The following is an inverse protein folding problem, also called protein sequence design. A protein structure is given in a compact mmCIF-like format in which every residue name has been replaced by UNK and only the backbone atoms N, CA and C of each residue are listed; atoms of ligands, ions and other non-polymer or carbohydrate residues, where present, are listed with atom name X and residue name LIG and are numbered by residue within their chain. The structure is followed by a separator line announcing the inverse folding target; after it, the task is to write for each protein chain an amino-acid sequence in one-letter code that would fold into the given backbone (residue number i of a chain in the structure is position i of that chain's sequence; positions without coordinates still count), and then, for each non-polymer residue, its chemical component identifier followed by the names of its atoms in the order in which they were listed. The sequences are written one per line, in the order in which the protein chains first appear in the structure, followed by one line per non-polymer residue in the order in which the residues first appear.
data_IF_052797438516
#
_entry.id   IF_052797438516
#
_cell.length_a   1.000
_cell.length_b   1.000
_cell.length_c   1.000
_cell.angle_alpha   90.00
_cell.angle_beta   90.00
_cell.angle_gamma   90.00
#
_symmetry.space_group_name_H-M   'P 1'
#
loop_
_entity.id
_entity.type
_entity.pdbx_description
1 polymer ?
#
# COMPACT_ATOMS: atom_id res chain seq x y z
N UNK A 1 14.31 -24.20 23.97
CA UNK A 1 14.94 -23.36 24.35
C UNK A 1 16.41 -22.94 23.70
N UNK A 2 15.92 -21.78 22.77
CA UNK A 2 16.47 -21.12 22.09
C UNK A 2 17.21 -20.24 22.50
N UNK A 3 18.44 -19.72 22.72
CA UNK A 3 19.01 -18.53 23.31
C UNK A 3 18.64 -17.52 22.17
N UNK A 4 17.72 -16.22 22.73
CA UNK A 4 18.06 -15.23 21.86
C UNK A 4 18.82 -14.52 21.59
N UNK A 5 19.18 -15.03 19.96
CA UNK A 5 20.23 -14.47 19.60
C UNK A 5 20.52 -12.77 19.59
N UNK A 6 21.37 -12.29 20.56
CA UNK A 6 21.89 -10.97 20.92
C UNK A 6 21.35 -10.38 19.36
N UNK A 7 22.08 -10.74 18.25
CA UNK A 7 21.50 -9.95 16.92
C UNK A 7 21.24 -11.12 16.21
N UNK A 8 19.59 -10.29 16.10
CA UNK A 8 18.89 -11.08 14.91
C UNK A 8 19.11 -11.11 13.56
N UNK A 9 19.81 -9.78 13.15
CA UNK A 9 20.32 -9.25 11.70
C UNK A 9 21.36 -10.21 11.28
N UNK A 10 22.31 -10.35 12.49
CA UNK A 10 23.54 -11.07 12.00
C UNK A 10 23.08 -12.49 11.94
N UNK A 11 22.15 -13.10 12.28
CA UNK A 11 21.60 -14.35 11.63
C UNK A 11 21.09 -14.61 10.33
N UNK A 12 20.33 -13.52 10.71
CA UNK A 12 19.65 -13.69 9.20
C UNK A 12 20.61 -13.41 8.45
N UNK A 13 21.75 -12.42 8.26
CA UNK A 13 22.39 -12.03 6.66
C UNK A 13 23.66 -13.47 6.87
N UNK A 14 24.12 -14.47 8.15
CA UNK A 14 24.69 -15.23 7.99
C UNK A 14 23.80 -16.34 6.84
N UNK A 15 22.26 -16.73 7.59
CA UNK A 15 21.37 -17.74 6.41
C UNK A 15 21.24 -17.80 5.03
N UNK A 16 20.92 -15.59 4.68
CA UNK A 16 21.20 -15.61 3.52
C UNK A 16 22.41 -15.96 2.44
N UNK A 17 23.08 -15.82 3.14
CA UNK A 17 24.78 -15.77 2.47
C UNK A 17 25.22 -17.24 2.13
N UNK A 18 24.39 -17.86 3.19
CA UNK A 18 24.72 -19.22 2.80
C UNK A 18 23.84 -20.06 1.70
N UNK A 19 22.75 -19.24 1.65
CA UNK A 19 21.50 -19.84 0.65
C UNK A 19 20.85 -20.69 1.43
N UNK A 20 20.69 -20.79 2.72
CA UNK A 20 19.68 -21.18 3.22
C UNK A 20 18.16 -21.03 2.75
N UNK A 21 17.18 -22.62 3.43
CA UNK A 21 16.28 -22.61 2.53
C UNK A 21 15.03 -21.03 3.04
N UNK A 22 14.15 -21.46 2.06
CA UNK A 22 12.81 -20.30 2.64
C UNK A 22 12.36 -20.48 3.99
N UNK A 23 11.96 -21.59 4.77
CA UNK A 23 11.86 -22.30 5.50
C UNK A 23 12.60 -21.83 6.85
N UNK A 24 13.81 -22.12 6.59
CA UNK A 24 14.85 -21.53 7.63
C UNK A 24 15.27 -19.86 7.92
N UNK A 25 14.57 -18.94 6.85
CA UNK A 25 14.65 -17.87 6.68
C UNK A 25 13.25 -17.47 7.83
N UNK A 26 11.97 -17.72 6.91
CA UNK A 26 10.96 -17.67 7.55
C UNK A 26 10.82 -17.99 9.51
N UNK A 27 11.23 -19.09 9.42
CA UNK A 27 11.23 -20.39 11.10
C UNK A 27 12.01 -18.21 12.17
N UNK A 28 12.96 -17.92 11.45
CA UNK A 28 13.49 -17.33 12.46
C UNK A 28 12.74 -15.44 12.23
N UNK A 29 12.23 -15.14 11.33
CA UNK A 29 11.22 -14.16 11.01
C UNK A 29 10.02 -14.23 12.01
N UNK A 30 9.56 -15.50 11.72
CA UNK A 30 8.61 -15.45 13.01
C UNK A 30 8.36 -15.33 14.63
N UNK A 31 10.21 -15.51 14.43
CA UNK A 31 10.50 -15.82 16.05
C UNK A 31 10.71 -14.17 16.25
N UNK A 32 10.64 -13.24 15.60
CA UNK A 32 10.76 -11.65 15.96
C UNK A 32 9.22 -11.34 15.89
N UNK A 33 8.83 -10.19 16.96
CA UNK A 33 7.67 -9.10 16.47
C UNK A 33 8.41 -8.49 15.23
N UNK A 34 7.47 -7.75 14.92
CA UNK A 34 7.19 -6.81 13.61
C UNK A 34 8.33 -5.68 13.77
N UNK A 35 8.05 -5.44 14.92
CA UNK A 35 9.39 -4.26 15.28
C UNK A 35 10.85 -4.75 15.09
N UNK A 36 10.62 -5.91 15.99
CA UNK A 36 12.15 -6.24 15.53
C UNK A 36 12.13 -6.95 14.00
N UNK A 37 11.43 -7.43 13.59
CA UNK A 37 11.81 -8.08 12.05
C UNK A 37 12.00 -6.48 11.47
N UNK A 38 11.26 -5.86 11.01
CA UNK A 38 11.49 -4.34 10.35
C UNK A 38 13.09 -3.93 11.06
N UNK A 39 13.59 -3.75 12.28
CA UNK A 39 14.94 -3.13 12.68
C UNK A 39 15.78 -4.68 12.40
N UNK A 40 15.97 -5.50 12.16
CA UNK A 40 16.62 -6.61 11.85
C UNK A 40 16.93 -6.41 10.11
N UNK A 41 16.02 -5.91 9.37
CA UNK A 41 15.76 -6.04 7.74
C UNK A 41 16.62 -4.70 7.43
N UNK A 42 16.47 -3.80 8.24
CA UNK A 42 16.99 -2.32 8.12
C UNK A 42 18.40 -2.30 8.50
N UNK A 43 19.10 -2.98 9.04
CA UNK A 43 20.10 -3.65 9.41
C UNK A 43 21.21 -4.38 8.61
N UNK A 44 20.05 -5.10 7.61
CA UNK A 44 20.89 -5.51 6.54
C UNK A 44 21.43 -4.61 4.89
N UNK A 45 22.53 -5.02 4.81
CA UNK A 45 23.04 -4.49 3.31
C UNK A 45 21.64 -4.39 2.29
N UNK A 46 21.69 -3.38 1.74
CA UNK A 46 20.78 -3.70 0.27
C UNK A 46 20.83 -5.16 -0.63
N UNK A 47 22.23 -5.67 -0.68
CA UNK A 47 21.88 -6.97 -1.86
C UNK A 47 21.14 -7.80 -0.74
N UNK A 48 21.27 -7.87 0.56
CA UNK A 48 20.85 -9.05 1.53
C UNK A 48 19.40 -8.61 1.95
N UNK A 49 18.73 -7.26 1.36
CA UNK A 49 17.30 -7.04 1.49
C UNK A 49 16.75 -7.12 0.47
N UNK A 50 17.26 -7.46 -1.07
CA UNK A 50 17.18 -7.88 -2.06
C UNK A 50 17.40 -9.49 -2.04
N UNK A 51 18.28 -10.32 -1.59
CA UNK A 51 17.94 -11.46 -1.50
C UNK A 51 16.82 -12.17 -0.72
N UNK A 52 16.64 -11.28 0.77
CA UNK A 52 15.60 -11.53 1.40
C UNK A 52 14.24 -11.55 0.40
N UNK A 53 13.82 -10.89 0.34
CA UNK A 53 12.65 -10.16 -1.23
C UNK A 53 12.70 -11.13 -2.14
N UNK A 54 13.49 -12.17 -2.78
CA UNK A 54 13.92 -12.59 -3.70
C UNK A 54 13.02 -14.12 -3.19
N UNK A 55 13.95 -14.60 -2.17
CA UNK A 55 13.94 -16.10 -1.61
C UNK A 55 12.29 -16.08 -0.44
N UNK A 56 11.87 -14.94 0.01
CA UNK A 56 10.44 -15.07 0.70
C UNK A 56 9.26 -15.58 -0.52
N UNK A 57 8.04 -15.87 -0.04
CA UNK A 57 6.84 -15.63 -0.65
C UNK A 57 6.25 -14.23 -1.36
N UNK A 58 6.30 -14.10 -2.47
CA UNK A 58 6.12 -12.72 -2.56
C UNK A 58 4.67 -11.95 -1.36
N UNK A 59 3.49 -12.65 -1.03
CA UNK A 59 2.50 -12.00 -0.04
C UNK A 59 3.37 -11.24 1.44
N UNK A 60 4.78 -12.83 1.76
CA UNK A 60 5.66 -11.92 2.16
C UNK A 60 6.82 -10.71 2.18
N UNK A 61 7.07 -10.63 1.43
CA UNK A 61 7.60 -9.73 0.71
C UNK A 61 6.81 -8.38 0.89
N UNK A 62 5.88 -8.72 0.37
CA UNK A 62 5.02 -7.16 0.00
C UNK A 62 4.91 -6.94 1.81
N UNK A 63 4.13 -7.99 2.52
CA UNK A 63 4.04 -7.10 3.72
C UNK A 63 4.96 -6.91 4.36
N UNK A 64 6.72 -6.51 4.37
CA UNK A 64 7.72 -5.84 4.23
C UNK A 64 7.69 -4.69 4.10
N UNK A 65 7.43 -4.67 2.85
CA UNK A 65 7.58 -3.13 1.70
C UNK A 65 6.32 -2.47 2.12
N UNK A 66 5.49 -2.58 2.63
CA UNK A 66 4.47 -2.13 3.14
C UNK A 66 4.77 -1.36 4.17
N UNK A 67 5.23 -1.66 5.42
CA UNK A 67 5.81 -0.74 6.44
C UNK A 67 7.07 -0.07 6.16
N UNK A 68 8.06 0.30 5.09
CA UNK A 68 9.35 0.91 4.64
C UNK A 68 8.53 2.39 3.90
N UNK A 69 9.63 3.03 3.99
CA UNK A 69 9.10 4.36 2.87
C UNK A 69 8.73 3.81 1.30
N UNK A 70 7.99 4.39 0.73
CA UNK A 70 8.22 4.02 -0.58
C UNK A 70 9.49 4.12 -0.94
N UNK A 71 9.90 5.09 -1.50
CA UNK A 71 11.30 5.67 -1.98
C UNK A 71 11.99 4.19 -1.58
N UNK A 72 12.11 3.77 -0.62
CA UNK A 72 13.31 2.82 -0.37
C UNK A 72 12.88 1.16 -0.57
N UNK A 73 11.34 1.24 -0.70
CA UNK A 73 11.08 0.16 -1.38
C UNK A 73 11.00 0.24 -2.89
N UNK A 74 11.23 1.66 -3.14
CA UNK A 74 10.92 1.59 -4.98
C UNK A 74 12.92 1.03 -5.41
N UNK A 75 14.14 1.31 -4.13
CA UNK A 75 14.77 1.50 -4.58
C UNK A 75 15.51 -0.36 -4.10
N UNK A 76 14.73 -0.88 -3.41
CA UNK A 76 14.90 -2.07 -3.69
C UNK A 76 14.18 -3.11 -4.67
N UNK A 77 13.23 -3.00 -5.08
CA UNK A 77 12.80 -3.32 -6.33
C UNK A 77 13.24 -3.33 -8.17
N UNK A 78 13.73 -1.76 -7.73
CA UNK A 78 14.13 -1.15 -9.18
C UNK A 78 15.78 -2.18 -9.53
N UNK A 79 16.80 -2.54 -8.61
CA UNK A 79 17.88 -3.82 -9.13
C UNK A 79 17.44 -5.00 -8.99
N UNK A 80 15.98 -5.16 -8.84
CA UNK A 80 15.17 -6.79 -9.21
C UNK A 80 14.94 -6.85 -10.70
N UNK A 81 15.29 -8.04 -10.87
CA UNK A 81 14.38 -8.84 -12.12
C UNK A 81 12.88 -8.12 -11.90
N UNK A 82 12.77 -7.95 -13.40
CA UNK A 82 11.16 -7.49 -13.57
C UNK A 82 10.46 -9.14 -13.50
N UNK A 83 10.58 -9.84 -13.74
CA UNK A 83 10.11 -11.45 -13.23
C UNK A 83 9.63 -11.64 -11.85
N UNK A 84 10.51 -11.69 -11.49
CA UNK A 84 11.21 -11.65 -9.70
C UNK A 84 10.60 -10.14 -8.96
N UNK A 85 9.87 -9.37 -9.46
CA UNK A 85 9.54 -8.28 -8.83
C UNK A 85 7.76 -7.96 -8.79
N UNK A 86 7.68 -8.37 -10.48
CA UNK A 86 5.95 -8.40 -10.70
C UNK A 86 5.18 -9.04 -8.96
N UNK A 87 5.46 -10.44 -9.19
CA UNK A 87 4.90 -10.72 -7.92
C UNK A 87 5.02 -10.28 -6.86
N UNK A 88 5.77 -9.42 -6.28
CA UNK A 88 5.93 -8.61 -4.73
C UNK A 88 4.75 -7.77 -5.14
N UNK A 89 5.07 -6.97 -6.64
CA UNK A 89 3.96 -5.80 -6.45
C UNK A 89 2.57 -6.34 -6.63
N UNK A 90 2.19 -7.29 -7.01
CA UNK A 90 1.00 -8.09 -7.31
C UNK A 90 0.21 -7.87 -5.62
N UNK A 91 0.72 -8.11 -5.01
CA UNK A 91 0.68 -8.10 -3.20
C UNK A 91 0.87 -6.82 -2.75
N UNK A 92 1.20 -6.37 -3.25
CA UNK A 92 1.01 -4.76 -2.43
C UNK A 92 -0.34 -4.37 -2.88
N UNK A 93 -0.82 -3.62 -1.27
CA UNK A 93 -2.13 -2.96 -1.52
C UNK A 93 -2.05 -1.53 -2.39
N UNK A 94 -3.24 -1.22 -3.40
CA UNK A 94 -2.69 -0.83 -4.30
C UNK A 94 -2.47 0.48 -4.44
N UNK A 95 -2.85 1.70 -3.45
CA UNK A 95 -2.07 3.27 -2.96
C UNK A 95 -0.79 2.66 -3.01
N UNK A 96 -0.10 1.58 -2.25
CA UNK A 96 1.33 1.66 -1.80
C UNK A 96 1.96 1.22 -3.29
N UNK A 97 1.07 0.24 -4.04
CA UNK A 97 1.51 -0.51 -5.29
C UNK A 97 1.78 0.61 -6.72
N UNK A 98 0.65 1.77 -6.53
CA UNK A 98 1.34 3.00 -7.57
C UNK A 98 2.36 3.48 -6.91
N UNK A 99 2.54 4.28 -5.62
CA UNK A 99 3.71 5.19 -5.21
C UNK A 99 4.97 4.59 -5.39
N UNK A 100 5.07 3.06 -5.51
CA UNK A 100 6.71 2.75 -5.13
C UNK A 100 6.78 2.59 -6.77
N UNK A 101 5.97 2.38 -7.63
CA UNK A 101 6.28 2.31 -9.14
C UNK A 101 6.24 3.75 -10.01
N UNK A 102 5.74 4.45 -9.44
CA UNK A 102 5.70 6.05 -9.67
C UNK A 102 7.49 6.32 -9.09
N UNK A 103 7.96 6.06 -8.28
CA UNK A 103 9.15 6.34 -7.86
C UNK A 103 9.98 5.83 -8.03
N UNK A 104 10.05 4.74 -9.34
CA UNK A 104 11.04 3.65 -10.28
C UNK A 104 11.37 4.64 -11.82
N UNK A 105 12.54 4.55 -12.33
CA UNK A 105 12.29 5.12 -13.72
C UNK A 105 11.11 4.38 -14.33
N UNK A 106 10.61 5.46 -15.40
CA UNK A 106 9.75 4.83 -16.74
C UNK A 106 9.60 3.28 -17.16
N UNK A 107 11.14 3.37 -17.63
CA UNK A 107 11.65 1.91 -18.04
C UNK A 107 11.35 0.46 -17.38
N UNK A 108 11.96 0.95 -16.41
CA UNK A 108 11.51 -0.31 -15.21
C UNK A 108 10.64 -0.86 -14.34
N UNK A 109 9.51 0.71 -14.48
CA UNK A 109 7.94 0.23 -13.97
C UNK A 109 6.99 -0.61 -14.92
N UNK A 110 7.38 0.00 -16.46
CA UNK A 110 6.59 -0.62 -17.15
C UNK A 110 7.15 -2.01 -17.40
N UNK A 111 8.48 -2.18 -17.40
CA UNK A 111 8.98 -3.97 -17.33
C UNK A 111 8.08 -4.81 -16.40
N UNK A 112 8.21 -3.98 -15.27
CA UNK A 112 7.15 -4.65 -13.88
C UNK A 112 5.87 -4.82 -14.31
N UNK A 113 5.12 -3.95 -14.82
CA UNK A 113 3.77 -3.97 -14.94
C UNK A 113 3.77 -4.76 -16.26
N UNK A 114 4.68 -5.36 -17.08
CA UNK A 114 4.31 -5.77 -18.48
C UNK A 114 4.29 -7.48 -18.30
N UNK A 115 4.63 -7.92 -16.89
CA UNK A 115 4.99 -9.06 -16.34
C UNK A 115 3.62 -9.35 -15.39
N UNK A 116 2.79 -8.85 -15.37
CA UNK A 116 1.29 -8.89 -14.35
C UNK A 116 0.60 -9.25 -15.70
N UNK A 117 -0.95 -9.59 -15.13
CA UNK A 117 -1.37 -10.00 -15.78
C UNK A 117 -2.83 -8.99 -15.99
N UNK A 118 -3.08 -8.85 -17.22
CA UNK A 118 -3.93 -7.96 -18.27
C UNK A 118 -4.95 -6.99 -17.01
N UNK A 119 -5.59 -7.74 -16.70
CA UNK A 119 -6.64 -7.12 -15.56
C UNK A 119 -5.49 -5.84 -14.86
N UNK A 120 -4.70 -6.61 -14.01
CA UNK A 120 -3.60 -6.08 -12.64
C UNK A 120 -2.82 -4.66 -13.65
N UNK A 121 -2.20 -4.78 -14.95
CA UNK A 121 -1.70 -3.97 -15.28
C UNK A 121 -2.30 -2.94 -16.07
N UNK A 122 -3.97 -2.89 -16.12
CA UNK A 122 -4.55 -2.35 -16.59
C UNK A 122 -5.23 -1.50 -15.73
N UNK A 123 -5.25 -1.84 -14.55
CA UNK A 123 -5.56 -0.95 -13.01
C UNK A 123 -4.98 -0.38 -12.63
N UNK A 124 -3.51 -0.67 -12.51
CA UNK A 124 -2.23 0.22 -12.41
C UNK A 124 -2.13 1.30 -13.39
N UNK A 125 -2.11 1.21 -14.78
CA UNK A 125 -2.21 2.39 -15.72
C UNK A 125 -3.20 3.31 -15.37
N UNK A 126 -4.60 2.97 -14.88
CA UNK A 126 -5.32 3.80 -14.60
C UNK A 126 -5.50 4.60 -13.30
N UNK A 127 -4.79 3.92 -12.03
CA UNK A 127 -4.33 4.19 -11.13
C UNK A 127 -3.37 6.02 -11.13
N UNK A 128 -1.85 5.14 -11.90
CA UNK A 128 -0.81 6.34 -12.01
C UNK A 128 -1.18 7.58 -12.93
N UNK A 129 -2.86 6.89 -13.90
CA UNK A 129 -3.18 8.30 -14.82
C UNK A 129 -3.34 9.42 -13.49
N UNK A 130 -3.79 8.82 -12.20
CA UNK A 130 -3.98 10.28 -11.65
C UNK A 130 -2.80 11.16 -10.92
N UNK A 131 -3.33 12.43 -10.47
CA UNK A 131 -2.41 13.28 -10.16
C UNK A 131 -1.80 12.59 -8.33
N UNK A 132 -0.77 12.13 -7.85
CA UNK A 132 -0.59 11.91 -6.21
C UNK A 132 -1.45 12.69 -5.58
N UNK A 133 -2.14 13.94 -5.23
CA UNK A 133 -2.23 15.05 -5.01
C UNK A 133 -3.71 14.51 -4.57
N UNK A 134 -5.05 14.05 -5.79
CA UNK A 134 -5.61 13.83 -5.93
C UNK A 134 -5.88 12.47 -4.99
N UNK A 135 -7.73 12.51 -5.12
CA UNK A 135 -8.73 11.75 -4.56
C UNK A 135 -8.00 10.46 -5.31
N UNK A 136 -7.99 10.40 -6.54
CA UNK A 136 -7.65 9.04 -7.50
C UNK A 136 -6.38 8.39 -7.43
N UNK A 137 -5.03 9.53 -7.19
CA UNK A 137 -3.74 8.86 -6.77
C UNK A 137 -3.35 8.89 -5.70
N UNK A 138 -4.52 9.04 -4.74
CA UNK A 138 -4.22 8.60 -2.75
C UNK A 138 -5.30 7.18 -2.84
N UNK A 139 -6.14 7.06 -3.70
CA UNK A 139 -7.33 5.82 -3.48
C UNK A 139 -6.53 4.37 -3.07
N UNK A 140 -7.37 3.51 -2.94
CA UNK A 140 -7.26 2.57 -2.82
C UNK A 140 -8.56 1.62 -3.28
N UNK A 141 -8.26 -0.17 -3.73
CA UNK A 141 -9.47 -0.33 -4.87
C UNK A 141 -9.40 -1.79 -3.89
N UNK A 142 -8.90 -1.70 -2.83
CA UNK A 142 -9.60 -3.01 -1.89
C UNK A 142 -10.45 -2.30 -1.01
N UNK A 143 -11.40 -3.20 -0.90
CA UNK A 143 -12.48 -2.59 -0.53
C UNK A 143 -13.58 -3.77 -0.53
N UNK A 144 -14.54 -3.84 0.83
CA UNK A 144 -15.45 -5.19 1.00
C UNK A 144 -16.76 -4.02 0.00
N UNK A 145 -17.29 -4.91 -0.69
CA UNK A 145 -18.72 -4.50 -1.38
C UNK A 145 -19.76 -5.46 -1.79
N UNK A 146 -20.65 -5.30 -1.27
CA UNK A 146 -22.01 -6.31 -1.03
C UNK A 146 -23.01 -5.80 -1.39
N UNK A 147 -24.34 -6.54 -2.37
CA UNK A 147 -25.31 -6.16 -2.97
C UNK A 147 -26.27 -5.78 -1.99
N UNK A 148 -27.22 -5.00 -2.23
CA UNK A 148 -28.35 -4.45 -1.16
C UNK A 148 -29.54 -6.29 -0.81
N UNK A 149 -29.46 -6.68 -1.54
CA UNK A 149 -30.46 -8.01 -1.35
C UNK A 149 -29.45 -9.11 0.12
N UNK A 150 -28.20 -8.92 0.18
CA UNK A 150 -27.26 -10.12 1.05
C UNK A 150 -27.78 -9.91 2.04
N UNK A 151 -27.69 -10.72 3.15
CA UNK A 151 -27.99 -11.20 4.57
C UNK A 151 -27.03 -10.39 5.09
N UNK A 152 -27.64 -9.50 6.75
CA UNK A 152 -26.53 -9.30 7.88
C UNK A 152 -25.33 -10.30 7.54
N UNK A 153 -26.06 -11.50 8.10
CA UNK A 153 -25.39 -12.68 8.82
C UNK A 153 -24.29 -13.14 7.33
N UNK A 154 -24.59 -13.03 6.43
CA UNK A 154 -24.04 -13.58 5.25
C UNK A 154 -22.66 -12.77 4.74
N UNK A 155 -23.27 -11.53 4.89
CA UNK A 155 -22.33 -10.39 4.96
C UNK A 155 -20.99 -10.82 6.25
N UNK A 156 -21.44 -11.33 7.45
CA UNK A 156 -20.60 -10.81 8.87
C UNK A 156 -19.49 -12.21 8.48
N UNK A 157 -20.39 -13.29 7.30
CA UNK A 157 -20.20 -14.84 7.37
C UNK A 157 -18.60 -14.47 6.53
N UNK A 158 -18.84 -13.98 5.19
CA UNK A 158 -17.87 -13.37 4.22
C UNK A 158 -17.19 -12.31 4.72
N UNK A 159 -17.20 -11.72 5.86
CA UNK A 159 -16.02 -11.04 6.01
C UNK A 159 -15.34 -11.57 7.11
N UNK A 160 -15.60 -12.87 7.85
CA UNK A 160 -14.93 -13.55 8.96
C UNK A 160 -13.94 -14.72 7.96
N UNK A 161 -13.95 -15.37 7.24
CA UNK A 161 -13.33 -16.22 6.13
C UNK A 161 -11.93 -15.97 6.28
N UNK A 162 -11.22 -16.96 6.34
CA UNK A 162 -9.72 -16.82 6.71
C UNK A 162 -9.09 -16.98 5.38
N UNK A 163 -10.30 -17.09 4.27
CA UNK A 163 -9.23 -17.41 3.05
C UNK A 163 -9.17 -15.64 1.72
N UNK A 164 -9.81 -14.80 2.84
CA UNK A 164 -9.71 -13.36 2.39
C UNK A 164 -8.87 -12.75 3.15
N UNK A 165 -7.68 -12.13 2.77
CA UNK A 165 -6.61 -11.79 3.07
C UNK A 165 -6.67 -10.11 3.53
N UNK A 166 -7.99 -9.92 4.44
CA UNK A 166 -8.79 -8.75 5.25
C UNK A 166 -7.12 -7.79 5.47
N UNK A 167 -5.89 -8.53 6.00
CA UNK A 167 -4.83 -7.80 6.70
C UNK A 167 -4.39 -6.58 6.23
N UNK A 168 -4.46 -6.51 4.59
CA UNK A 168 -4.59 -5.48 4.10
C UNK A 168 -5.88 -4.28 3.80
N UNK A 169 -7.19 -4.94 4.47
CA UNK A 169 -8.20 -4.17 4.58
C UNK A 169 -8.56 -3.70 6.35
N UNK A 170 -8.02 -2.58 6.02
CA UNK A 170 -8.80 -2.00 7.07
C UNK A 170 -10.11 -1.31 7.55
N UNK A 171 -10.60 -2.47 7.72
CA UNK A 171 -12.21 -2.42 7.11
C UNK A 171 -13.20 -1.80 8.52
N UNK A 172 -13.09 -0.32 8.05
CA UNK A 172 -13.98 0.35 8.69
C UNK A 172 -15.46 0.57 8.33
N UNK A 173 -15.90 0.13 7.06
CA UNK A 173 -17.17 -0.03 6.26
C UNK A 173 -17.24 -1.06 5.67
N UNK A 174 -18.01 -1.72 5.01
CA UNK A 174 -19.03 -2.12 3.68
C UNK A 174 -19.69 -1.35 2.77
N UNK A 175 -19.23 -1.52 1.87
CA UNK A 175 -20.11 -0.46 0.33
C UNK A 175 -20.89 -1.65 -0.04
N UNK A 176 -22.17 -0.54 -0.22
CA UNK A 176 -23.73 -1.29 -0.54
C UNK A 176 -23.51 -0.68 -1.71
N UNK A 177 -23.80 -1.99 -2.55
CA UNK A 177 -23.31 -1.48 -3.92
C UNK A 177 -24.96 -2.20 -5.32
N UNK A 178 -24.96 -1.47 -6.53
CA UNK A 178 -25.88 -2.39 -6.99
C UNK A 178 -25.38 -2.60 -8.33
N UNK A 179 -26.15 -2.67 -9.84
CA UNK A 179 -25.11 -3.24 -10.96
C UNK A 179 -24.56 -2.42 -11.64
N UNK A 180 -23.18 -2.69 -12.27
CA UNK A 180 -21.90 -2.60 -12.28
C UNK A 180 -21.29 -1.21 -11.12
N UNK A 181 -21.52 -2.02 -10.16
CA UNK A 181 -20.83 -1.46 -8.87
C UNK A 181 -20.68 0.11 -8.50
N UNK A 182 -21.99 0.52 -8.69
CA UNK A 182 -22.54 1.80 -8.36
C UNK A 182 -22.95 1.95 -7.23
N UNK A 183 -22.67 2.67 -6.30
CA UNK A 183 -22.73 2.91 -4.93
C UNK A 183 -23.85 3.70 -4.34
N UNK A 184 -24.62 2.47 -3.34
CA UNK A 184 -25.77 2.81 -2.98
C UNK A 184 -26.20 3.47 -1.69
N UNK A 185 -24.84 2.80 -1.17
CA UNK A 185 -24.11 3.16 0.66
C UNK A 185 -23.39 2.84 1.31
N UNK A 186 -23.46 3.26 2.41
CA UNK A 186 -22.12 2.51 3.59
C UNK A 186 -22.95 2.15 4.61
N UNK A 187 -22.08 0.98 5.02
CA UNK A 187 -22.59 0.71 6.52
C UNK A 187 -21.07 0.44 6.99
N UNK A 188 -21.29 0.94 8.56
CA UNK A 188 -19.89 0.78 9.81
C UNK A 188 -20.08 -0.65 9.85
N UNK A 189 -19.21 -1.33 9.96
CA UNK A 189 -18.63 -2.68 10.42
C UNK A 189 -19.25 -3.10 12.09
N UNK A 190 -18.83 -1.72 12.75
CA UNK A 190 -20.19 -1.66 14.18
C UNK A 190 -21.25 -2.06 13.81
N UNK A 191 -21.95 -0.97 12.91
CA UNK A 191 -23.20 -1.37 13.00
C UNK A 191 -24.10 -2.70 12.03
N UNK A 192 -23.10 -2.99 11.45
CA UNK A 192 -23.24 -4.42 10.99
C UNK A 192 -23.70 -5.39 12.18
N UNK A 193 -22.42 -5.46 12.91
CA UNK A 193 -22.34 -6.09 14.09
C UNK A 193 -23.63 -6.27 15.39
N UNK A 194 -23.95 -4.89 15.17
CA UNK A 194 -25.17 -5.19 15.98
C UNK A 194 -26.17 -5.13 15.46
N UNK A 195 -27.03 -5.29 14.05
CA UNK A 195 -27.64 -5.04 13.28
C UNK A 195 -28.61 -6.53 13.08
N UNK A 196 -29.75 -7.13 13.34
CA UNK A 196 -30.59 -7.62 13.37
C UNK A 196 -29.88 -8.92 11.95
N UNK A 197 -29.19 -9.62 12.58
CA UNK A 197 -28.94 -10.69 11.73
C UNK A 197 -29.63 -11.62 9.93
N UNK A 198 -31.08 -11.82 10.50
CA UNK A 198 -32.20 -11.88 9.96
C UNK A 198 -32.43 -10.75 8.64
N UNK A 199 -32.01 -9.76 8.84
CA UNK A 199 -32.46 -8.19 7.99
C UNK A 199 -31.33 -8.73 6.91
N UNK A 200 -31.95 -7.42 5.66
CA UNK A 200 -30.97 -7.25 4.63
C UNK A 200 -29.83 -5.66 5.06
N UNK A 201 -28.74 -6.02 4.00
CA UNK A 201 -27.93 -4.85 4.33
C UNK A 201 -28.53 -3.77 3.70
N UNK A 202 -29.01 -3.75 2.84
CA UNK A 202 -30.32 -2.69 2.33
C UNK A 202 -31.24 -2.42 3.23
N UNK A 203 -31.74 -2.93 4.20
CA UNK A 203 -32.79 -2.04 5.40
C UNK A 203 -31.92 -1.62 6.35
N UNK A 204 -30.38 -1.54 6.35
CA UNK A 204 -29.45 -0.81 7.37
C UNK A 204 -28.77 0.11 6.90
N UNK A 205 -28.67 0.43 5.38
CA UNK A 205 -27.42 1.07 4.77
C UNK A 205 -28.14 2.62 5.03
N UNK A 206 -27.04 3.17 4.92
CA UNK A 206 -26.94 4.82 5.08
C UNK A 206 -26.40 5.17 3.89
N UNK A 207 -26.84 6.75 3.59
CA UNK A 207 -25.92 7.49 2.28
C UNK A 207 -24.78 7.79 2.69
N UNK A 208 -24.27 7.70 1.88
CA UNK A 208 -22.60 7.72 1.18
C UNK A 208 -22.35 9.22 1.43
N UNK A 209 -21.38 9.72 1.67
CA UNK A 209 -20.79 10.27 1.78
C UNK A 209 -19.51 10.14 0.56
N UNK A 210 -19.44 10.81 -0.32
CA UNK A 210 -18.44 10.57 -1.76
C UNK A 210 -17.40 11.98 -1.84
N UNK A 211 -16.50 11.94 -2.87
CA UNK A 211 -15.44 12.45 -3.54
C UNK A 211 -15.71 11.84 -5.23
N UNK A 212 -15.26 13.03 -5.75
CA UNK A 212 -14.56 13.00 -7.42
C UNK A 212 -13.16 12.30 -7.21
N UNK A 213 -12.61 11.49 -8.46
CA UNK A 213 -11.09 11.21 -8.24
C UNK A 213 -10.43 12.62 -8.66
N UNK A 214 -10.65 13.50 -8.75
CA UNK A 214 -10.02 15.12 -9.40
C UNK A 214 -10.08 15.36 -7.99
N UNK A 215 -10.82 15.51 -6.61
CA UNK A 215 -10.95 16.21 -5.07
C UNK A 215 -9.06 15.85 -5.02
N UNK A 216 -9.13 17.27 -5.06
CA UNK A 216 -7.50 18.00 -4.63
C UNK A 216 -7.40 17.63 -2.92
N UNK A 217 -6.05 17.28 -2.54
CA UNK A 217 -6.01 17.01 -1.24
C UNK A 217 -6.12 18.28 -0.09
N UNK A 218 -6.58 19.38 -0.55
CA UNK A 218 -6.73 20.27 0.33
C UNK A 218 -8.02 20.38 0.40
N UNK A 219 -8.97 19.73 -0.27
CA UNK A 219 -9.97 19.88 -0.43
C UNK A 219 -10.48 18.16 0.40
N UNK A 220 -9.70 17.65 0.19
CA UNK A 220 -10.05 16.12 1.11
C UNK A 220 -9.16 16.63 2.87
N UNK A 221 -8.60 17.48 2.87
CA UNK A 221 -8.62 17.81 4.61
C UNK A 221 -9.54 18.10 4.99
N UNK A 222 -10.19 19.48 4.28
CA UNK A 222 -11.09 20.43 4.58
C UNK A 222 -12.32 18.91 5.01
N UNK A 223 -12.18 18.08 3.84
CA UNK A 223 -13.92 17.35 4.17
C UNK A 223 -13.67 16.09 5.47
N UNK A 224 -12.63 15.67 5.79
CA UNK A 224 -11.65 15.14 6.83
C UNK A 224 -12.18 15.62 7.83
N UNK A 225 -11.85 16.80 7.77
CA UNK A 225 -12.22 17.68 9.23
C UNK A 225 -13.32 18.20 9.73
N UNK A 226 -14.60 18.09 8.58
CA UNK A 226 -15.57 18.20 8.89
C UNK A 226 -16.82 17.17 9.31
N UNK A 227 -15.75 16.26 8.82
CA UNK A 227 -16.90 14.46 8.68
C UNK A 227 -15.59 13.66 9.91
N UNK A 228 -16.25 13.27 10.81
CA UNK A 228 -15.46 12.16 11.61
C UNK A 228 -15.58 10.55 10.53
N UNK A 229 -15.31 10.51 9.82
CA UNK A 229 -15.42 9.49 8.92
C UNK A 229 -13.48 8.96 8.81
N UNK A 230 -13.72 7.72 8.75
CA UNK A 230 -12.25 6.93 8.39
C UNK A 230 -11.49 6.77 7.13
N UNK A 231 -12.57 6.45 6.39
CA UNK A 231 -12.44 6.59 4.87
C UNK A 231 -13.77 7.08 3.93
N UNK A 232 -13.56 7.42 2.71
CA UNK A 232 -14.77 8.22 2.06
C UNK A 232 -14.43 7.73 0.47
N UNK A 233 -15.82 6.74 -0.39
CA UNK A 233 -15.63 6.17 -1.69
C UNK A 233 -15.26 7.64 -2.61
N UNK A 234 -14.34 6.91 -3.29
CA UNK A 234 -14.48 7.54 -4.52
C UNK A 234 -15.30 7.43 -5.92
N UNK A 235 -15.88 8.04 -5.96
CA UNK A 235 -17.08 7.55 -7.48
C UNK A 235 -16.79 8.76 -8.60
N UNK A 236 -16.99 8.07 -9.58
CA UNK A 236 -16.86 8.99 -10.96
C UNK A 236 -18.89 9.53 -11.25
N UNK A 237 -18.43 10.38 -12.40
CA UNK A 237 -20.19 10.63 -12.38
C UNK A 237 -20.96 10.07 -12.64
N UNK A 238 -20.67 8.82 -12.90
CA UNK A 238 -22.04 7.73 -12.83
C UNK A 238 -22.31 7.40 -11.79
N UNK A 239 -21.48 7.39 -10.72
CA UNK A 239 -21.71 7.20 -9.08
C UNK A 239 -21.21 5.62 -9.21
N UNK A 240 -20.52 5.31 -10.10
CA UNK A 240 -19.74 3.60 -10.28
C UNK A 240 -18.44 4.23 -9.20
N UNK A 241 -18.19 3.71 -8.01
CA UNK A 241 -17.23 3.28 -7.08
C UNK A 241 -15.84 3.18 -8.03
N UNK A 242 -15.06 3.91 -7.75
CA UNK A 242 -13.33 3.53 -8.15
C UNK A 242 -12.54 3.39 -6.92
N UNK A 243 -12.41 3.60 -5.86
CA UNK A 243 -11.73 3.26 -4.77
C UNK A 243 -12.23 3.97 -3.37
N UNK A 244 -11.45 3.79 -2.69
CA UNK A 244 -11.59 4.34 -0.93
C UNK A 244 -10.60 5.02 -1.38
N UNK A 245 -10.24 6.70 -0.47
CA UNK A 245 -9.29 7.46 0.35
C UNK A 245 -9.45 7.32 1.78
N UNK A 246 -8.30 6.76 2.26
CA UNK A 246 -8.55 6.61 3.72
C UNK A 246 -7.57 8.11 4.41
N UNK A 247 -8.73 8.31 5.47
CA UNK A 247 -8.01 9.76 6.26
C UNK A 247 -6.49 9.81 6.35
N UNK A 248 -5.83 8.65 7.23
CA UNK A 248 -4.28 8.37 7.08
C UNK A 248 -3.30 8.40 5.95
N UNK A 249 -4.53 8.21 4.80
CA UNK A 249 -3.50 8.63 3.46
C UNK A 249 -3.21 10.07 2.74
N UNK A 250 -4.87 10.82 3.63
CA UNK A 250 -4.37 12.25 3.40
C UNK A 250 -3.64 12.74 4.32
N UNK A 251 -3.40 12.28 5.38
CA UNK A 251 -2.44 13.04 6.73
C UNK A 251 -1.21 12.68 6.10
N UNK A 252 -0.76 11.50 5.79
CA UNK A 252 0.55 11.37 5.32
C UNK A 252 0.84 12.03 3.89
N UNK A 253 0.14 12.17 2.59
CA UNK A 253 0.23 12.75 1.67
C UNK A 253 0.39 14.22 2.07
N UNK A 254 0.07 14.94 3.43
CA UNK A 254 0.13 16.25 3.81
C UNK A 254 1.35 16.35 4.33
N UNK A 255 1.29 15.30 5.14
CA UNK A 255 2.79 15.85 5.86
C UNK A 255 4.43 15.50 5.23
N UNK A 256 4.14 14.77 3.92
CA UNK A 256 5.08 14.78 2.64
C UNK A 256 5.21 15.98 1.83
N UNK A 257 4.29 16.89 1.49
CA UNK A 257 4.44 18.04 0.90
C UNK A 257 4.87 19.01 1.73
N UNK A 258 4.27 19.26 3.27
CA UNK A 258 5.06 20.26 4.18
C UNK A 258 6.92 20.06 4.23
N UNK A 259 6.94 18.38 3.81
CA UNK A 259 8.47 17.74 4.51
C UNK A 259 9.65 18.68 2.68
N UNK A 260 8.88 18.48 2.04
CA UNK A 260 9.24 19.15 0.77
C UNK A 260 9.45 20.32 1.04
N UNK A 261 8.59 20.67 1.14
CA UNK A 261 7.98 22.14 1.26
C UNK A 261 9.37 22.95 1.91
N UNK A 262 9.36 22.71 2.90
CA UNK A 262 10.36 22.71 4.17
C UNK A 262 11.68 22.72 3.47
N UNK A 263 12.19 22.05 3.24
CA UNK A 263 13.49 21.30 2.71
C UNK A 263 13.79 22.45 1.37
N UNK A 264 12.15 22.65 0.67
CA UNK A 264 12.40 23.66 -1.03
C UNK A 264 12.75 25.20 0.22
N UNK A 265 12.08 25.76 1.07
CA UNK A 265 12.34 26.65 1.70
C UNK A 265 13.91 26.85 2.64
N UNK A 266 14.82 25.75 3.12
CA UNK A 266 16.16 25.10 3.40
C UNK A 266 16.91 26.22 2.06
N UNK A 267 16.65 26.03 1.20
CA UNK A 267 17.57 25.88 -0.32
C UNK A 267 17.89 24.39 -0.26
N UNK A 268 17.43 23.35 -0.25
CA UNK A 268 17.62 22.22 -0.20
C UNK A 268 17.11 21.75 -1.70
N UNK A 269 17.34 22.11 -2.77
CA UNK A 269 16.85 21.62 -4.22
C UNK A 269 17.14 20.43 -4.30
N UNK A 270 16.15 19.30 -4.34
CA UNK A 270 16.76 18.35 -4.97
C UNK A 270 16.63 16.88 -3.80
N UNK A 271 14.80 16.49 -3.45
CA UNK A 271 14.50 14.99 -4.42
C UNK A 271 14.49 14.87 -5.68
N UNK A 272 14.14 14.75 -6.29
CA UNK A 272 13.39 14.56 -7.61
C UNK A 272 14.44 15.33 -8.75
N UNK A 273 15.40 16.06 -8.78
CA UNK A 273 16.72 15.83 -9.76
C UNK A 273 17.95 15.03 -9.12
N UNK A 274 17.71 14.59 -8.00
CA UNK A 274 18.89 13.43 -7.79
C UNK A 274 19.06 12.39 -8.27
N UNK A 275 17.44 11.95 -8.53
CA UNK A 275 17.24 10.40 -8.89
C UNK A 275 16.96 10.39 -10.09
N UNK A 276 16.72 11.49 -11.01
CA UNK A 276 16.74 11.45 -12.52
C UNK A 276 18.11 11.62 -13.07
N UNK A 277 18.85 11.90 -11.95
CA UNK A 277 20.92 11.95 -12.68
C UNK A 277 21.05 10.16 -12.77
N UNK A 278 22.34 9.87 -13.41
CA UNK A 278 22.67 8.29 -13.72
C UNK A 278 23.62 8.70 -12.30
N UNK A 279 23.55 7.34 -11.57
CA UNK A 279 24.21 7.00 -10.50
C UNK A 279 26.20 7.49 -10.30
N UNK A 280 26.54 8.16 -10.91
CA UNK A 280 27.95 7.99 -11.14
C UNK A 280 27.63 10.02 -10.62
N UNK A 281 27.02 10.14 -11.25
CA UNK A 281 26.54 12.19 -11.29
C UNK A 281 26.58 12.20 -9.77
N UNK A 282 24.99 10.96 -8.98
CA UNK A 282 24.83 11.16 -7.79
C UNK A 282 25.65 10.82 -6.86
N UNK A 283 27.05 9.80 -7.01
CA UNK A 283 28.16 9.58 -5.69
C UNK A 283 28.97 10.88 -5.78
N UNK A 284 29.00 11.62 -6.99
CA UNK A 284 30.05 12.84 -6.65
C UNK A 284 29.26 13.91 -6.13
N UNK A 285 27.90 14.04 -6.08
CA UNK A 285 27.55 15.45 -5.48
C UNK A 285 27.51 14.80 -4.17
N UNK A 286 27.27 13.27 -3.30
CA UNK A 286 27.38 12.81 -2.58
C UNK A 286 28.70 13.45 -1.58
N UNK A 287 29.62 12.96 -1.97
CA UNK A 287 31.41 13.05 -1.70
C UNK A 287 32.05 15.08 -1.79
N UNK A 288 31.01 15.66 -2.61
CA UNK A 288 31.12 17.81 -2.42
C UNK A 288 30.59 18.34 -0.90
N UNK A 289 30.29 17.40 -0.03
CA UNK A 289 29.90 17.93 1.50
C UNK A 289 30.28 17.46 2.76
N UNK A 290 31.51 16.28 2.35
CA UNK A 290 32.78 15.39 2.95
C UNK A 290 34.25 16.96 2.90
N UNK A 291 34.09 17.80 2.07
CA UNK A 291 35.55 18.69 2.21
C UNK A 291 35.10 20.06 2.84
#
# INVERSE_FOLDING_TARGET
MHAATDKPWKSLAELLQQGASREEIEVLLDALDIEEQLHTIYLLSEDLQRTLLATLPPERSAALLEVVPDAHAADLIEDMAALDAAPIVEELASDHRVDVLAELADADAEAIIAELDEEDADEIRELISYAPDQAGGLMMTEYATYPMSMGVREVIEDLTRDDIDYHLLTVHYVYVVVRKRRLKGVIRIRDLVFADPDKRIGDIVTDPLTVSPETGLDDLENFFDEHDIAAVPVVNPRGTMLGIVRRRAVLEALADRSAADSLKSAGIIGGDELRSMPVPVRSLRRLSWLS
#
